data_IF_438670772202
#
_entry.id   IF_438670772202
#
_cell.length_a   1.000
_cell.length_b   1.000
_cell.length_c   1.000
_cell.angle_alpha   90.00
_cell.angle_beta   90.00
_cell.angle_gamma   90.00
#
_symmetry.space_group_name_H-M   'P 1'
#
loop_
_entity.id
_entity.type
_entity.pdbx_description
1 polymer ?
#
# COMPACT_ATOMS: atom_id res chain seq x y z
N UNK A 1 35.21 -20.34 -10.27
CA UNK A 1 36.62 -19.57 -10.27
C UNK A 1 36.24 -18.49 -11.13
N UNK A 2 36.29 -17.34 -10.66
CA UNK A 2 35.56 -16.55 -11.55
C UNK A 2 36.71 -15.81 -12.56
N UNK A 3 35.94 -15.69 -13.65
CA UNK A 3 36.92 -15.20 -15.38
C UNK A 3 37.11 -13.57 -15.26
N UNK A 4 37.89 -12.77 -15.44
CA UNK A 4 37.73 -11.54 -15.71
C UNK A 4 37.88 -11.24 -17.20
N UNK A 5 36.97 -10.06 -17.09
CA UNK A 5 37.19 -9.21 -18.80
C UNK A 5 36.90 -7.34 -18.49
N UNK A 6 38.13 -6.94 -18.48
CA UNK A 6 38.34 -5.43 -18.61
C UNK A 6 38.03 -4.91 -20.35
N UNK A 7 37.86 -3.86 -20.54
CA UNK A 7 38.09 -2.61 -18.94
C UNK A 7 36.76 -1.63 -19.64
N UNK A 8 36.12 -1.04 -19.10
CA UNK A 8 35.61 0.50 -19.13
C UNK A 8 35.77 1.12 -18.09
N UNK A 9 36.40 2.22 -17.99
CA UNK A 9 36.87 3.34 -16.37
C UNK A 9 35.03 4.15 -16.02
N UNK A 10 35.21 4.53 -14.46
CA UNK A 10 34.95 5.37 -13.93
C UNK A 10 33.72 5.42 -12.64
N UNK A 11 34.67 5.14 -11.91
CA UNK A 11 33.50 5.22 -10.88
C UNK A 11 33.52 3.76 -9.88
N UNK A 12 33.86 3.76 -8.41
CA UNK A 12 34.88 2.65 -7.85
C UNK A 12 33.62 1.78 -7.07
N UNK A 13 32.46 1.21 -7.80
CA UNK A 13 31.52 0.30 -7.39
C UNK A 13 31.47 -1.36 -8.31
N UNK A 14 32.37 -1.83 -7.49
CA UNK A 14 32.50 -2.90 -7.84
C UNK A 14 31.19 -3.55 -8.07
N UNK A 15 30.23 -3.72 -9.29
CA UNK A 15 29.35 -4.55 -9.51
C UNK A 15 29.69 -6.58 -9.50
N UNK A 16 29.40 -6.60 -8.34
CA UNK A 16 29.84 -8.39 -8.24
C UNK A 16 28.25 -8.71 -9.40
N UNK A 17 28.08 -9.21 -10.28
CA UNK A 17 27.56 -10.06 -11.34
C UNK A 17 27.85 -11.41 -10.94
N UNK A 18 27.43 -11.55 -9.64
CA UNK A 18 27.52 -13.03 -9.30
C UNK A 18 26.39 -13.99 -10.04
N UNK A 19 26.55 -14.91 -10.33
CA UNK A 19 25.31 -15.64 -11.08
C UNK A 19 24.55 -16.26 -10.21
N UNK A 20 23.14 -15.25 -10.06
CA UNK A 20 22.47 -14.86 -9.26
C UNK A 20 21.36 -15.84 -8.63
N UNK A 21 21.98 -16.43 -7.42
CA UNK A 21 21.35 -17.22 -6.55
C UNK A 21 19.90 -16.71 -6.13
N UNK A 22 19.17 -16.89 -6.48
CA UNK A 22 17.67 -16.36 -5.79
C UNK A 22 16.61 -17.19 -5.37
N UNK A 23 16.09 -16.83 -4.49
CA UNK A 23 14.51 -17.38 -3.45
C UNK A 23 13.40 -16.39 -4.01
N UNK A 24 12.18 -17.33 -3.99
CA UNK A 24 10.99 -16.96 -3.81
C UNK A 24 9.98 -17.75 -3.74
N UNK A 25 8.97 -17.32 -3.04
CA UNK A 25 7.44 -17.96 -2.95
C UNK A 25 6.57 -17.58 -3.98
N UNK A 26 6.07 -18.98 -4.36
CA UNK A 26 4.93 -18.64 -5.44
C UNK A 26 3.74 -20.14 -4.82
N UNK A 27 3.17 -20.66 -5.57
CA UNK A 27 1.65 -21.26 -5.71
C UNK A 27 0.15 -21.07 -5.08
N UNK A 28 -0.88 -21.94 -4.91
CA UNK A 28 -1.83 -21.12 -4.58
C UNK A 28 -1.82 -19.95 -3.23
N UNK A 29 -2.94 -19.60 -2.91
CA UNK A 29 -2.40 -18.79 -2.09
C UNK A 29 -1.40 -18.24 -1.20
N UNK A 30 0.01 -18.16 -2.18
CA UNK A 30 0.77 -17.19 -1.60
C UNK A 30 0.86 -16.03 -1.23
N UNK A 31 1.45 -15.61 -0.39
CA UNK A 31 2.16 -14.18 0.04
C UNK A 31 3.49 -13.90 0.22
N UNK A 32 3.81 -12.89 -0.09
CA UNK A 32 5.43 -11.92 0.16
C UNK A 32 5.95 -13.12 1.28
N UNK A 33 5.23 -13.63 2.30
CA UNK A 33 6.03 -14.13 3.28
C UNK A 33 5.68 -15.93 3.57
N UNK A 34 4.85 -16.32 2.52
CA UNK A 34 4.56 -17.42 2.89
C UNK A 34 4.09 -18.20 1.54
N UNK A 35 4.61 -19.47 1.08
CA UNK A 35 4.25 -20.63 -0.10
C UNK A 35 5.47 -21.62 -0.41
N UNK A 36 5.35 -21.91 -1.62
CA UNK A 36 6.20 -22.61 -2.32
C UNK A 36 7.23 -22.57 -2.31
N UNK A 37 8.58 -23.08 -2.24
CA UNK A 37 9.88 -22.74 -2.02
C UNK A 37 10.46 -22.58 -3.77
N UNK A 38 11.05 -22.04 -4.44
CA UNK A 38 11.66 -21.88 -6.09
C UNK A 38 12.93 -21.45 -5.87
N UNK A 39 13.94 -22.14 -5.88
CA UNK A 39 15.21 -21.89 -6.15
C UNK A 39 15.61 -21.19 -7.75
N UNK A 40 16.56 -20.41 -7.79
CA UNK A 40 16.97 -20.05 -9.39
C UNK A 40 18.68 -20.84 -9.51
N UNK A 41 18.97 -21.37 -10.27
CA UNK A 41 19.85 -22.28 -10.41
C UNK A 41 20.50 -22.37 -11.36
N UNK A 42 21.31 -21.90 -12.32
CA UNK A 42 21.73 -22.46 -13.81
C UNK A 42 20.62 -21.86 -14.62
N UNK A 43 20.07 -20.76 -14.87
CA UNK A 43 19.53 -20.09 -15.56
C UNK A 43 18.15 -20.87 -15.45
N UNK A 44 17.79 -21.52 -14.29
CA UNK A 44 16.18 -21.96 -14.25
C UNK A 44 15.59 -21.85 -13.34
N UNK A 45 13.89 -21.83 -12.79
CA UNK A 45 13.57 -21.53 -11.91
C UNK A 45 13.37 -23.46 -11.33
N UNK A 46 13.37 -23.83 -10.19
CA UNK A 46 12.92 -25.09 -9.52
C UNK A 46 12.63 -25.04 -8.49
N UNK A 47 11.67 -26.12 -7.71
CA UNK A 47 11.06 -26.55 -6.66
C UNK A 47 12.46 -27.26 -5.14
N UNK A 48 11.90 -27.13 -4.07
CA UNK A 48 13.02 -27.95 -2.97
C UNK A 48 11.59 -29.03 -2.73
N UNK A 49 12.51 -30.41 -2.58
CA UNK A 49 12.16 -31.39 -2.19
C UNK A 49 11.72 -31.01 -0.58
N UNK A 50 10.47 -31.67 0.15
CA UNK A 50 10.27 -31.97 1.37
C UNK A 50 10.63 -33.27 2.23
N UNK A 51 11.34 -33.90 1.83
CA UNK A 51 12.09 -35.24 2.27
C UNK A 51 13.18 -34.37 3.24
N UNK A 52 13.34 -34.85 4.66
CA UNK A 52 14.07 -33.79 5.80
C UNK A 52 13.57 -32.41 5.78
N UNK A 53 12.53 -31.70 5.30
CA UNK A 53 12.40 -30.58 5.10
C UNK A 53 12.19 -29.71 6.54
N UNK A 54 12.31 -29.19 7.20
CA UNK A 54 12.31 -28.59 8.73
C UNK A 54 11.95 -27.22 8.79
N UNK A 55 12.16 -27.05 10.12
CA UNK A 55 11.93 -25.87 10.88
C UNK A 55 12.93 -24.95 10.20
N UNK A 56 14.00 -25.42 10.45
CA UNK A 56 15.67 -24.92 10.65
C UNK A 56 15.81 -23.93 9.07
N UNK A 57 15.49 -24.90 8.05
CA UNK A 57 15.42 -24.79 6.72
C UNK A 57 14.75 -23.63 6.17
N UNK A 58 13.08 -23.83 6.69
CA UNK A 58 12.39 -22.73 6.68
C UNK A 58 13.17 -21.70 7.27
N UNK A 59 13.76 -21.77 8.41
CA UNK A 59 14.06 -20.39 9.38
C UNK A 59 15.10 -19.73 8.49
N UNK A 60 15.79 -20.33 7.36
CA UNK A 60 17.01 -19.71 6.63
C UNK A 60 16.56 -19.30 5.16
N UNK A 61 15.13 -19.49 4.84
CA UNK A 61 14.20 -19.17 3.93
C UNK A 61 13.46 -17.43 4.34
N UNK A 62 13.04 -17.83 5.08
CA UNK A 62 12.13 -16.56 5.85
C UNK A 62 13.24 -15.34 6.41
N UNK A 63 14.22 -15.85 6.65
CA UNK A 63 15.46 -14.68 7.19
C UNK A 63 16.34 -14.41 5.85
N UNK A 64 16.37 -14.99 4.85
CA UNK A 64 16.67 -14.78 3.55
C UNK A 64 15.67 -13.79 3.06
N UNK A 65 14.22 -13.77 2.87
CA UNK A 65 13.42 -13.03 2.35
C UNK A 65 13.19 -11.58 2.90
N UNK A 66 13.51 -11.56 4.11
CA UNK A 66 13.62 -10.70 5.10
C UNK A 66 11.91 -10.84 5.88
N UNK A 67 11.53 -12.45 5.88
CA UNK A 67 10.17 -12.30 6.27
C UNK A 67 10.25 -12.22 7.55
N UNK A 68 11.38 -12.41 8.58
CA UNK A 68 11.55 -12.62 10.14
C UNK A 68 11.49 -14.26 10.11
N UNK A 69 11.08 -14.85 11.34
CA UNK A 69 11.18 -16.52 11.70
C UNK A 69 10.37 -17.31 10.88
N UNK A 70 10.67 -18.73 11.11
CA UNK A 70 9.51 -19.26 10.56
C UNK A 70 8.24 -19.85 11.45
N UNK A 71 7.45 -19.74 11.16
CA UNK A 71 6.07 -20.31 12.20
C UNK A 71 6.32 -22.07 11.51
N UNK A 72 5.97 -22.06 10.29
CA UNK A 72 6.06 -23.42 9.73
C UNK A 72 7.03 -23.89 8.75
N UNK A 73 7.18 -25.29 8.37
CA UNK A 73 7.96 -25.55 7.25
C UNK A 73 7.07 -26.51 6.67
N UNK A 74 5.94 -26.22 5.52
CA UNK A 74 4.99 -27.01 5.33
C UNK A 74 5.64 -28.20 3.82
N UNK A 75 5.35 -29.48 4.22
CA UNK A 75 5.43 -30.10 3.15
C UNK A 75 4.16 -30.76 1.74
N UNK A 76 4.85 -31.86 1.08
CA UNK A 76 3.08 -32.63 0.67
C UNK A 76 2.76 -31.55 -0.69
N UNK A 77 3.39 -30.59 -1.15
CA UNK A 77 3.07 -29.53 -2.16
C UNK A 77 1.31 -28.64 -1.22
N UNK A 78 1.26 -28.38 0.02
CA UNK A 78 1.05 -27.90 0.61
C UNK A 78 0.34 -26.20 -0.09
N UNK A 79 1.35 -25.27 -0.92
CA UNK A 79 0.95 -24.55 -1.44
C UNK A 79 0.64 -25.21 -3.21
N UNK A 80 0.47 -25.96 -3.54
CA UNK A 80 0.36 -26.50 -4.75
C UNK A 80 1.32 -27.22 -5.33
N UNK A 81 1.57 -27.59 -6.27
CA UNK A 81 2.26 -28.37 -6.77
C UNK A 81 3.53 -27.70 -8.20
N UNK A 82 4.36 -27.35 -8.01
CA UNK A 82 5.26 -26.60 -9.10
C UNK A 82 5.45 -27.39 -10.30
N UNK A 83 6.12 -27.22 -11.06
CA UNK A 83 6.57 -27.75 -12.36
C UNK A 83 8.12 -27.85 -13.04
N UNK A 84 8.76 -28.61 -13.50
CA UNK A 84 10.02 -28.64 -14.10
C UNK A 84 11.15 -29.57 -13.10
N UNK A 85 12.00 -28.88 -13.01
CA UNK A 85 12.95 -28.77 -12.40
C UNK A 85 12.70 -29.42 -10.45
N UNK A 86 13.18 -30.17 -9.76
CA UNK A 86 13.56 -30.03 -8.09
C UNK A 86 14.79 -29.77 -7.84
N UNK A 87 15.18 -28.25 -7.43
CA UNK A 87 16.83 -28.27 -7.70
C UNK A 87 17.60 -28.92 -6.30
N UNK A 88 16.92 -29.15 -5.10
CA UNK A 88 17.15 -29.68 -4.14
C UNK A 88 16.85 -30.45 -3.08
N UNK A 89 17.48 -31.50 -2.92
CA UNK A 89 17.09 -32.57 -1.74
C UNK A 89 17.46 -32.64 -0.44
N UNK A 90 16.81 -32.99 0.58
CA UNK A 90 17.47 -33.57 1.55
C UNK A 90 18.23 -32.47 2.03
N UNK A 91 17.26 -31.27 2.63
CA UNK A 91 17.99 -29.80 2.81
C UNK A 91 18.02 -30.22 4.34
N UNK A 92 19.06 -29.90 4.66
CA UNK A 92 19.45 -30.26 6.66
C UNK A 92 20.41 -28.82 6.90
N UNK A 93 19.77 -27.44 6.35
CA UNK A 93 20.19 -26.02 7.51
C UNK A 93 20.35 -26.61 8.59
N UNK A 94 20.91 -25.99 9.65
CA UNK A 94 21.88 -25.68 11.58
C UNK A 94 20.21 -24.44 11.34
N UNK A 95 20.30 -23.61 10.87
CA UNK A 95 19.23 -22.27 11.08
C UNK A 95 20.24 -21.14 11.12
N UNK A 96 21.03 -21.24 11.19
CA UNK A 96 22.05 -19.83 10.89
C UNK A 96 22.69 -19.59 9.98
N UNK A 97 22.39 -20.21 8.88
CA UNK A 97 23.06 -20.22 7.39
C UNK A 97 22.14 -18.44 6.51
N UNK A 98 23.03 -17.98 5.77
CA UNK A 98 23.00 -16.57 4.90
C UNK A 98 21.78 -17.01 4.18
N UNK A 99 21.93 -17.85 3.75
CA UNK A 99 21.17 -18.32 2.49
C UNK A 99 20.78 -20.07 2.58
N UNK A 100 19.60 -20.32 1.97
CA UNK A 100 19.48 -22.17 1.60
C UNK A 100 20.63 -22.42 1.24
N UNK A 101 21.24 -22.08 0.27
CA UNK A 101 22.51 -22.41 -0.53
C UNK A 101 23.79 -22.66 -0.21
N UNK A 102 23.79 -22.27 1.74
CA UNK A 102 24.86 -22.65 2.44
C UNK A 102 24.53 -24.01 2.93
N UNK A 103 23.29 -24.51 3.29
CA UNK A 103 22.56 -25.14 3.91
C UNK A 103 23.32 -26.49 3.30
N UNK A 104 23.59 -27.93 3.64
CA UNK A 104 23.90 -28.75 3.52
C UNK A 104 22.66 -29.39 2.91
N UNK A 105 22.86 -29.98 1.30
CA UNK A 105 21.95 -30.69 0.79
C UNK A 105 22.30 -31.17 -0.40
N UNK A 106 21.58 -32.38 -1.07
CA UNK A 106 22.15 -33.49 -1.54
C UNK A 106 21.74 -32.69 -3.22
N UNK A 107 22.43 -32.23 -3.88
CA UNK A 107 22.48 -31.65 -4.89
C UNK A 107 22.20 -32.22 -6.23
N UNK A 108 21.05 -32.67 -7.17
CA UNK A 108 20.80 -33.26 -8.50
C UNK A 108 21.15 -34.77 -8.47
N UNK A 109 19.95 -35.51 -9.35
CA UNK A 109 20.23 -36.87 -9.44
C UNK A 109 19.32 -37.62 -9.04
N UNK A 110 19.82 -37.88 -8.10
CA UNK A 110 19.94 -38.99 -7.09
C UNK A 110 18.69 -39.13 -6.21
N UNK A 111 17.77 -38.87 -6.27
CA UNK A 111 16.32 -37.99 -5.18
C UNK A 111 15.35 -38.75 -6.08
N UNK A 112 14.20 -39.22 -5.27
CA UNK A 112 12.85 -40.22 -6.05
C UNK A 112 11.63 -38.86 -5.95
N UNK A 113 11.92 -37.59 -5.58
CA UNK A 113 11.03 -36.22 -5.37
C UNK A 113 10.18 -36.49 -6.54
N UNK A 114 8.82 -36.03 -6.29
CA UNK A 114 7.73 -35.55 -7.40
C UNK A 114 7.34 -34.37 -6.77
N UNK A 115 6.57 -33.54 -7.71
CA UNK A 115 5.93 -32.50 -7.33
C UNK A 115 5.20 -32.11 -6.78
N UNK A 116 4.48 -33.29 -5.88
CA UNK A 116 3.79 -33.38 -5.19
C UNK A 116 4.34 -33.47 -3.05
N UNK A 117 5.14 -33.70 -3.19
CA UNK A 117 6.35 -33.29 -2.19
C UNK A 117 7.23 -31.79 -2.48
N UNK A 118 6.72 -30.96 -2.85
CA UNK A 118 7.35 -29.71 -2.98
C UNK A 118 7.42 -28.91 -1.71
N UNK A 119 8.32 -28.31 -1.18
CA UNK A 119 8.23 -27.79 0.16
C UNK A 119 7.94 -26.28 0.06
N UNK A 120 7.42 -25.95 1.29
CA UNK A 120 6.99 -24.54 1.60
C UNK A 120 7.31 -23.98 3.11
N UNK A 121 7.04 -22.59 2.65
CA UNK A 121 7.51 -21.82 4.31
C UNK A 121 6.22 -20.99 4.59
N UNK A 122 5.74 -20.80 5.88
CA UNK A 122 5.13 -19.61 6.78
C UNK A 122 5.89 -19.04 7.11
N UNK A 123 6.55 -17.99 7.11
CA UNK A 123 7.51 -17.19 8.17
C UNK A 123 6.68 -16.42 8.51
N UNK A 124 6.58 -15.75 9.89
CA UNK A 124 6.15 -14.87 10.82
C UNK A 124 5.94 -13.31 10.09
N UNK A 125 6.83 -13.21 9.51
CA UNK A 125 5.97 -12.31 8.30
C UNK A 125 5.25 -11.14 8.76
N UNK A 126 6.06 -9.81 8.24
CA UNK A 126 5.04 -8.47 8.76
C UNK A 126 3.84 -8.59 7.53
N UNK A 127 2.68 -8.63 8.36
CA UNK A 127 1.64 -9.01 7.67
C UNK A 127 0.51 -7.40 8.01
N UNK A 128 0.07 -6.89 7.35
CA UNK A 128 -1.10 -5.20 7.52
C UNK A 128 -2.59 -5.58 7.17
N UNK A 129 -3.52 -5.30 8.07
CA UNK A 129 -4.41 -5.57 7.70
C UNK A 129 -5.31 -3.79 8.01
N UNK A 130 -6.04 -3.70 7.30
CA UNK A 130 -6.91 -2.85 7.40
C UNK A 130 -8.70 -2.75 8.21
N UNK A 131 -8.56 -2.34 9.40
CA UNK A 131 -9.71 -2.49 11.02
C UNK A 131 -10.08 -1.83 11.27
N UNK A 132 -11.78 -1.45 12.22
CA UNK A 132 -12.11 -0.48 13.19
C UNK A 132 -13.46 -0.67 12.37
N UNK A 133 -14.47 0.57 12.86
CA UNK A 133 -15.86 0.24 12.47
C UNK A 133 -15.98 0.99 10.94
N UNK A 134 -16.65 0.45 10.07
CA UNK A 134 -16.50 0.63 8.75
C UNK A 134 -15.43 0.06 8.06
N UNK A 135 -14.61 -0.34 8.19
CA UNK A 135 -13.11 -0.88 7.79
C UNK A 135 -13.65 -1.73 6.26
N UNK A 136 -13.32 -1.36 5.66
CA UNK A 136 -12.93 -2.06 4.34
C UNK A 136 -12.01 -3.19 3.64
N UNK A 137 -11.71 -3.50 2.88
CA UNK A 137 -10.40 -4.15 2.16
C UNK A 137 -9.63 -3.22 1.76
N UNK A 138 -9.96 -2.01 1.71
CA UNK A 138 -9.37 -0.89 1.44
C UNK A 138 -9.18 0.44 1.73
N UNK A 139 -9.99 0.13 2.91
CA UNK A 139 -9.84 1.64 4.00
C UNK A 139 -10.22 1.11 5.24
N UNK A 140 -9.42 1.33 6.34
CA UNK A 140 -9.63 1.01 7.80
C UNK A 140 -8.24 1.68 8.24
N UNK A 141 -8.15 1.78 9.98
CA UNK A 141 -6.75 1.99 10.70
C UNK A 141 -5.87 0.86 10.51
N UNK A 142 -4.64 1.17 10.30
CA UNK A 142 -3.95 0.26 9.66
C UNK A 142 -2.63 -0.23 10.95
N UNK A 143 -3.33 -1.78 11.07
CA UNK A 143 -2.37 -2.37 12.25
C UNK A 143 -1.35 -3.71 11.63
N UNK A 144 0.33 -3.78 12.03
CA UNK A 144 1.10 -4.34 11.96
C UNK A 144 0.82 -5.49 12.40
N UNK A 145 1.13 -6.74 11.91
CA UNK A 145 1.88 -7.90 12.32
C UNK A 145 2.99 -8.25 12.75
N UNK A 146 3.62 -7.88 13.58
CA UNK A 146 5.20 -8.41 14.00
C UNK A 146 4.96 -9.50 15.39
N UNK A 147 6.39 -9.96 15.24
CA UNK A 147 6.29 -10.37 16.58
C UNK A 147 5.05 -11.39 17.63
N UNK A 148 4.78 -12.46 16.37
CA UNK A 148 3.56 -12.84 16.99
C UNK A 148 2.07 -12.04 17.65
N UNK A 149 2.33 -10.48 17.07
CA UNK A 149 1.05 -9.60 17.81
C UNK A 149 0.68 -8.53 16.76
N UNK A 150 -0.49 -8.39 16.98
CA UNK A 150 -1.35 -6.89 16.23
C UNK A 150 -1.13 -5.86 16.84
N UNK A 151 -0.43 -4.99 16.45
CA UNK A 151 -0.54 -3.36 17.05
C UNK A 151 -0.24 -2.16 16.02
N UNK A 152 -0.17 -1.31 16.48
CA UNK A 152 -0.91 0.37 15.24
C UNK A 152 0.03 0.75 14.61
N UNK A 153 -0.24 1.86 14.09
CA UNK A 153 1.28 2.87 13.71
C UNK A 153 1.05 4.46 14.14
N UNK A 154 1.54 4.84 14.50
CA UNK A 154 1.25 6.56 14.29
C UNK A 154 1.23 7.34 13.33
N UNK A 155 0.69 8.34 13.52
CA UNK A 155 0.15 9.51 12.55
C UNK A 155 1.17 10.82 12.85
N UNK A 156 2.31 10.58 13.04
CA UNK A 156 3.55 11.42 12.71
C UNK A 156 4.27 11.07 11.66
N UNK A 157 4.56 11.86 11.17
CA UNK A 157 5.30 12.17 9.49
C UNK A 157 4.77 11.32 8.41
N UNK A 158 3.18 10.19 9.16
CA UNK A 158 2.45 9.90 8.03
C UNK A 158 1.99 10.67 6.74
N UNK A 159 2.41 10.55 5.96
CA UNK A 159 1.90 11.01 4.17
C UNK A 159 1.49 10.53 3.39
N UNK A 160 0.95 11.11 1.98
CA UNK A 160 0.44 10.36 0.83
C UNK A 160 1.65 9.36 0.35
N UNK A 161 2.92 9.07 0.33
CA UNK A 161 3.54 8.14 -0.07
C UNK A 161 3.86 6.71 0.98
N UNK A 162 3.20 7.33 2.30
CA UNK A 162 3.04 6.06 3.32
C UNK A 162 2.15 5.51 2.64
N UNK A 163 0.70 6.22 2.59
CA UNK A 163 -0.45 5.22 1.93
C UNK A 163 -0.67 5.07 1.00
N UNK A 164 0.34 5.64 -0.37
CA UNK A 164 0.54 4.78 -1.49
C UNK A 164 1.18 3.37 -1.63
N UNK A 165 2.53 3.22 -0.61
CA UNK A 165 2.80 1.76 -0.66
C UNK A 165 2.32 1.04 0.04
N UNK A 166 1.28 1.50 1.03
CA UNK A 166 0.58 0.67 1.83
C UNK A 166 -0.84 0.23 0.90
N UNK A 167 -1.31 1.43 0.22
CA UNK A 167 -2.50 0.50 -0.80
C UNK A 167 -2.00 -0.59 -1.88
N UNK A 168 -0.67 -0.15 -2.46
CA UNK A 168 0.24 -0.49 -3.55
C UNK A 168 0.17 -2.58 -2.76
N UNK A 169 0.73 -2.30 -1.69
CA UNK A 169 0.61 -3.61 -1.03
C UNK A 169 -0.10 -3.90 -0.74
N UNK A 170 -1.83 -3.78 -0.08
CA UNK A 170 -2.81 -4.38 -0.23
C UNK A 170 -3.06 -4.86 -1.37
N UNK A 171 -2.72 -4.21 -2.69
CA UNK A 171 -3.00 -4.52 -4.14
C UNK A 171 -4.44 -3.88 -4.25
N UNK A 172 -4.77 -2.55 -3.65
CA UNK A 172 -5.84 -1.94 -3.43
C UNK A 172 -5.58 -0.79 -4.71
N UNK A 173 -6.43 0.21 -4.97
CA UNK A 173 -6.79 0.82 -6.79
C UNK A 173 -5.80 2.37 -5.62
N UNK A 174 -4.99 2.87 -6.08
CA UNK A 174 -4.11 4.07 -5.56
C UNK A 174 -4.60 5.47 -6.56
N UNK A 175 -5.49 5.40 -7.04
CA UNK A 175 -6.10 6.96 -7.81
C UNK A 175 -6.69 7.22 -6.82
N UNK A 176 -7.33 6.99 -5.97
CA UNK A 176 -8.25 7.75 -5.18
C UNK A 176 -8.11 7.73 -3.38
N UNK A 177 -6.68 7.83 -2.92
CA UNK A 177 -6.28 8.08 -1.41
C UNK A 177 -6.69 9.09 -0.83
N UNK A 178 -7.23 8.67 0.34
CA UNK A 178 -6.90 9.62 1.42
C UNK A 178 -6.25 9.12 2.68
N UNK A 179 -4.73 9.78 2.80
CA UNK A 179 -4.05 9.37 2.94
C UNK A 179 -3.92 9.59 4.95
N UNK A 180 -4.68 10.13 5.63
CA UNK A 180 -5.14 10.18 6.91
C UNK A 180 -6.72 10.18 7.16
N UNK A 181 -6.98 9.46 7.92
CA UNK A 181 -8.29 9.62 9.08
C UNK A 181 -8.26 8.80 9.98
N UNK A 182 -9.25 9.32 10.90
CA UNK A 182 -9.13 9.09 12.75
C UNK A 182 -10.42 8.34 12.24
N UNK A 183 -11.36 7.91 11.47
CA UNK A 183 -12.81 7.52 11.11
C UNK A 183 -13.06 6.39 11.97
N UNK A 184 -11.84 4.95 12.08
CA UNK A 184 -11.86 4.16 12.36
C UNK A 184 -11.97 3.55 13.75
N UNK A 185 -11.61 4.65 14.84
CA UNK A 185 -11.34 4.82 15.77
C UNK A 185 -9.96 4.24 16.47
N UNK A 186 -9.60 4.61 17.32
CA UNK A 186 -8.73 3.87 18.06
C UNK A 186 -8.40 2.16 18.15
N UNK A 187 -6.91 2.20 18.29
CA UNK A 187 -6.47 0.74 18.67
C UNK A 187 -6.51 0.44 20.13
N UNK A 188 -5.53 -0.27 20.05
CA UNK A 188 -5.57 -1.48 21.58
C UNK A 188 -4.15 -1.81 21.72
N UNK A 189 -3.50 -1.96 22.73
CA UNK A 189 -2.25 -2.55 22.84
C UNK A 189 -0.92 -1.88 22.66
N UNK A 190 -0.27 -2.39 21.46
CA UNK A 190 1.49 -1.70 20.97
C UNK A 190 1.53 -1.03 20.01
N UNK A 191 1.50 0.07 19.34
CA UNK A 191 2.26 0.44 18.73
C UNK A 191 3.41 0.17 17.54
N UNK A 192 3.41 -0.24 16.85
CA UNK A 192 4.54 -0.85 16.07
C UNK A 192 5.71 0.02 15.25
N UNK A 193 4.78 1.07 14.53
CA UNK A 193 5.38 1.73 14.24
C UNK A 193 5.41 3.26 14.26
N UNK A 194 6.40 4.22 13.79
CA UNK A 194 6.47 5.42 14.50
C UNK A 194 6.93 5.87 13.51
N UNK A 195 6.77 7.62 13.14
CA UNK A 195 8.08 8.29 12.01
C UNK A 195 7.91 7.49 10.57
N UNK A 196 7.06 6.88 9.98
CA UNK A 196 6.74 6.35 9.08
C UNK A 196 7.21 7.00 7.75
N UNK A 197 8.40 7.00 6.83
CA UNK A 197 8.39 7.83 5.66
C UNK A 197 9.14 7.22 4.94
N UNK A 198 7.74 6.87 3.66
CA UNK A 198 8.05 6.35 2.65
C UNK A 198 8.29 7.16 1.33
N UNK A 199 9.38 6.54 0.19
CA UNK A 199 9.98 7.20 -0.69
C UNK A 199 8.53 7.66 -1.73
N UNK A 200 7.74 6.32 -1.79
CA UNK A 200 6.90 6.05 -2.53
C UNK A 200 7.21 4.58 -3.46
N UNK A 201 8.19 4.31 -3.55
CA UNK A 201 8.44 3.35 -4.39
C UNK A 201 8.95 1.79 -3.66
N UNK A 202 8.56 2.01 -2.04
CA UNK A 202 8.69 0.92 -1.39
C UNK A 202 8.06 -0.44 -1.89
N UNK A 203 8.47 -1.87 -1.62
CA UNK A 203 7.20 -2.92 -1.62
C UNK A 203 6.91 -2.97 -0.49
N UNK A 204 6.91 -2.51 0.51
CA UNK A 204 6.10 -2.78 1.86
C UNK A 204 6.17 -1.98 2.66
N UNK A 205 5.20 -1.15 3.81
CA UNK A 205 5.77 -0.23 4.60
C UNK A 205 6.86 -0.22 5.37
N UNK A 206 7.04 -1.60 5.36
CA UNK A 206 8.08 -1.63 6.79
C UNK A 206 9.65 -1.60 5.99
N UNK A 207 9.68 -1.29 4.63
CA UNK A 207 10.60 -1.51 3.89
C UNK A 207 11.04 0.20 3.94
N UNK A 208 10.02 1.22 4.25
CA UNK A 208 10.64 2.08 4.42
C UNK A 208 11.34 3.00 5.67
N UNK A 209 11.70 4.06 5.51
CA UNK A 209 12.48 4.54 6.78
C UNK A 209 11.13 4.53 8.10
N UNK A 210 11.80 4.55 9.10
CA UNK A 210 11.08 4.88 10.50
C UNK A 210 11.65 4.16 11.62
N UNK A 211 11.35 4.58 13.00
CA UNK A 211 12.04 4.64 14.13
C UNK A 211 12.64 3.13 14.95
N UNK A 212 11.66 1.94 14.08
CA UNK A 212 12.17 1.00 14.79
C UNK A 212 10.52 0.48 15.35
N UNK A 213 10.83 -0.93 14.98
CA UNK A 213 9.32 -1.57 16.18
C UNK A 213 9.78 -1.62 17.31
N UNK A 214 8.21 -0.56 18.17
CA UNK A 214 7.71 -0.52 19.56
C UNK A 214 8.83 1.13 19.70
N UNK A 215 9.43 1.59 19.33
CA UNK A 215 10.14 2.49 19.36
C UNK A 215 9.37 3.92 18.88
N UNK A 216 8.55 4.38 19.52
CA UNK A 216 7.54 5.48 19.38
C UNK A 216 7.66 6.56 20.46
N UNK A 217 7.10 7.57 20.81
CA UNK A 217 6.27 8.30 21.54
C UNK A 217 4.50 8.99 21.66
N UNK A 218 4.35 8.14 20.36
CA UNK A 218 2.35 8.19 20.34
C UNK A 218 1.59 7.82 21.23
N UNK A 219 0.58 7.85 21.34
CA UNK A 219 -0.45 7.08 22.14
C UNK A 219 -2.03 6.63 20.79
N UNK A 220 -2.52 6.05 21.71
CA UNK A 220 -3.75 5.79 20.47
C UNK A 220 -4.56 6.83 19.90
N UNK A 221 -4.77 7.62 20.16
CA UNK A 221 -5.11 8.90 19.73
C UNK A 221 -4.56 9.44 18.16
N UNK A 222 -3.45 8.95 18.04
CA UNK A 222 -2.49 9.22 16.88
C UNK A 222 -2.44 7.96 16.17
N UNK A 223 -3.41 6.44 16.36
CA UNK A 223 -3.35 5.62 14.74
C UNK A 223 -3.55 6.04 13.86
N UNK A 224 -2.97 5.86 12.79
CA UNK A 224 -3.33 6.26 11.59
C UNK A 224 -3.84 5.58 11.08
N UNK A 225 -5.17 6.01 10.43
CA UNK A 225 -6.83 5.48 9.54
C UNK A 225 -6.15 5.63 8.26
N UNK A 226 -6.39 4.97 7.00
CA UNK A 226 -6.60 5.03 5.55
C UNK A 226 -7.69 4.59 4.88
N UNK A 227 -7.34 5.21 3.77
CA UNK A 227 -8.78 4.93 2.61
C UNK A 227 -7.79 4.43 1.22
N UNK A 228 -7.38 3.47 0.86
CA UNK A 228 -7.62 3.53 -0.58
C UNK A 228 -7.88 3.68 -1.80
N UNK A 229 -9.49 3.94 -1.51
CA UNK A 229 -10.16 4.60 -2.48
C UNK A 229 -11.45 5.21 -1.44
N UNK A 230 -11.37 6.32 -1.95
CA UNK A 230 -12.58 7.18 -1.33
C UNK A 230 -12.40 8.73 -1.00
N UNK A 231 -12.32 9.63 -1.56
CA UNK A 231 -12.85 10.51 -1.69
C UNK A 231 -13.52 11.19 -2.96
N UNK A 232 -14.89 10.62 -3.01
CA UNK A 232 -15.76 11.13 -4.23
C UNK A 232 -16.41 12.49 -3.97
N UNK A 233 -16.16 13.16 -4.59
CA UNK A 233 -16.18 14.52 -4.98
C UNK A 233 -17.93 14.51 -5.71
N UNK A 234 -18.79 14.88 -5.78
CA UNK A 234 -19.99 15.48 -6.68
C UNK A 234 -20.44 16.78 -6.68
N UNK A 235 -21.24 16.89 -7.94
CA UNK A 235 -22.01 18.59 -7.46
C UNK A 235 -22.82 18.21 -7.69
N UNK A 236 -23.88 19.07 -6.83
CA UNK A 236 -25.37 18.97 -6.35
C UNK A 236 -25.77 20.26 -6.65
N UNK A 237 -27.22 20.40 -6.25
CA UNK A 237 -27.88 21.70 -5.59
C UNK A 237 -28.41 22.43 -6.47
N UNK A 238 -29.42 23.03 -7.38
CA UNK A 238 -30.18 23.75 -7.80
C UNK A 238 -29.86 24.28 -9.07
N UNK A 239 -29.88 23.50 -10.12
CA UNK A 239 -29.62 23.69 -11.29
C UNK A 239 -28.06 22.94 -11.86
N UNK A 240 -27.74 22.01 -11.07
CA UNK A 240 -26.30 21.71 -11.08
C UNK A 240 -26.34 20.52 -12.17
N UNK A 241 -25.30 20.20 -13.27
CA UNK A 241 -25.15 19.31 -13.95
C UNK A 241 -24.04 18.62 -13.65
N UNK A 242 -23.72 17.47 -14.41
CA UNK A 242 -22.16 16.63 -14.88
C UNK A 242 -21.35 17.43 -14.10
N UNK A 243 -20.98 18.74 -15.27
CA UNK A 243 -20.42 19.68 -14.68
C UNK A 243 -19.97 20.84 -14.00
N UNK A 244 -21.27 20.84 -13.65
CA UNK A 244 -21.72 22.42 -12.73
C UNK A 244 -22.30 22.27 -11.47
N UNK A 245 -22.17 22.55 -10.13
CA UNK A 245 -23.44 22.69 -9.25
C UNK A 245 -22.16 23.14 -7.55
N UNK A 246 -22.40 22.80 -6.74
CA UNK A 246 -22.38 22.94 -5.31
C UNK A 246 -21.64 21.28 -5.38
N UNK A 247 -20.22 21.78 -4.86
CA UNK A 247 -19.07 20.80 -4.17
C UNK A 247 -20.05 20.10 -3.03
N UNK A 248 -19.66 18.85 -2.91
CA UNK A 248 -20.19 17.90 -2.10
C UNK A 248 -18.83 17.07 -1.93
N UNK A 249 -18.12 16.85 -0.79
CA UNK A 249 -17.49 15.35 -0.53
C UNK A 249 -17.74 14.54 0.32
N UNK A 250 -17.50 13.05 -0.15
CA UNK A 250 -18.05 12.00 0.77
C UNK A 250 -16.71 11.70 1.54
N UNK A 251 -17.44 12.13 2.70
CA UNK A 251 -16.68 11.67 3.82
C UNK A 251 -17.08 11.16 5.11
N UNK A 252 -16.32 9.66 6.08
CA UNK A 252 -16.94 9.89 7.19
C UNK A 252 -18.42 9.01 6.51
N UNK A 253 -18.46 8.21 5.77
CA UNK A 253 -20.27 7.59 5.22
C UNK A 253 -21.20 8.70 4.80
N UNK A 254 -20.29 9.83 4.98
CA UNK A 254 -21.97 10.76 4.48
C UNK A 254 -21.36 11.66 3.52
N UNK A 255 -22.39 12.58 2.92
CA UNK A 255 -22.16 13.18 2.29
C UNK A 255 -21.70 14.92 3.09
N UNK A 256 -20.92 15.33 2.75
CA UNK A 256 -20.81 17.21 3.09
C UNK A 256 -20.41 18.16 2.54
N UNK A 257 -20.13 19.63 2.45
CA UNK A 257 -20.39 20.49 2.22
C UNK A 257 -18.67 21.07 1.80
N UNK A 258 -18.20 21.90 1.17
CA UNK A 258 -17.05 22.78 1.14
C UNK A 258 -17.43 24.19 1.56
N UNK A 259 -16.53 25.01 2.51
CA UNK A 259 -16.77 26.06 2.96
C UNK A 259 -15.81 27.12 1.56
N UNK A 260 -16.23 28.73 2.02
CA UNK A 260 -16.17 29.08 0.66
C UNK A 260 -14.76 30.80 0.87
N UNK A 261 -14.66 30.38 2.03
CA UNK A 261 -13.67 30.93 2.98
C UNK A 261 -11.99 30.41 1.57
N UNK A 262 -11.35 31.97 1.05
CA UNK A 262 -10.32 31.48 0.22
C UNK A 262 -10.41 30.31 -1.39
N UNK A 263 -12.11 29.97 -1.32
CA UNK A 263 -12.59 29.52 -2.14
C UNK A 263 -12.21 30.46 -3.69
N UNK A 264 -10.88 29.59 -4.79
CA UNK A 264 -10.78 30.75 -6.01
C UNK A 264 -10.75 29.50 -7.37
N UNK A 265 -10.37 29.96 -8.36
CA UNK A 265 -10.05 29.30 -9.32
C UNK A 265 -9.50 28.31 -9.65
N UNK A 266 -8.19 27.69 -9.00
CA UNK A 266 -7.49 26.77 -8.95
C UNK A 266 -8.00 25.78 -8.24
N UNK A 267 -8.74 26.12 -7.26
CA UNK A 267 -9.23 25.07 -6.43
C UNK A 267 -10.65 24.50 -7.25
N UNK A 268 -11.54 25.47 -8.15
CA UNK A 268 -12.08 25.16 -9.07
C UNK A 268 -11.68 24.05 -9.87
N UNK A 269 -10.07 24.32 -10.65
CA UNK A 269 -9.51 23.68 -11.84
C UNK A 269 -9.11 22.52 -11.26
N UNK A 270 -9.09 21.97 -9.69
CA UNK A 270 -8.73 20.86 -9.17
C UNK A 270 -9.99 20.03 -8.98
N UNK A 271 -10.82 20.32 -9.13
CA UNK A 271 -12.39 19.72 -8.91
C UNK A 271 -12.85 19.39 -10.06
N UNK A 272 -13.04 20.29 -11.51
CA UNK A 272 -12.79 20.10 -12.13
C UNK A 272 -12.61 19.05 -13.21
N UNK A 273 -11.10 18.89 -12.67
CA UNK A 273 -9.91 18.04 -13.92
C UNK A 273 -10.45 16.84 -12.94
N UNK A 274 -10.53 16.43 -11.23
CA UNK A 274 -11.12 15.51 -10.62
C UNK A 274 -12.35 14.89 -11.06
N UNK A 275 -13.38 15.84 -11.39
CA UNK A 275 -14.15 15.04 -12.04
C UNK A 275 -14.40 14.87 -13.50
N UNK A 276 -12.77 14.95 -14.18
CA UNK A 276 -12.67 14.49 -15.79
C UNK A 276 -13.68 15.71 -16.75
N UNK A 277 -13.91 17.09 -16.28
CA UNK A 277 -15.01 17.98 -16.79
C UNK A 277 -14.41 19.26 -17.64
N UNK A 278 -13.21 18.81 -17.90
CA UNK A 278 -11.85 19.72 -18.18
C UNK A 278 -11.26 21.21 -17.56
N UNK A 279 -11.47 22.12 -18.64
CA UNK A 279 -11.22 23.21 -17.48
C UNK A 279 -11.93 23.93 -16.67
N UNK A 280 -11.58 24.44 -15.21
CA UNK A 280 -12.85 25.67 -14.37
C UNK A 280 -13.02 27.10 -15.02
N UNK A 281 -13.84 26.89 -15.17
CA UNK A 281 -14.96 28.35 -16.26
C UNK A 281 -14.51 29.18 -15.07
N UNK A 282 -15.36 28.88 -13.67
CA UNK A 282 -15.64 29.76 -12.55
C UNK A 282 -15.93 28.67 -11.09
N UNK A 283 -15.55 29.63 -10.50
CA UNK A 283 -15.49 29.30 -8.33
C UNK A 283 -16.51 30.19 -8.25
N UNK A 284 -17.60 29.37 -7.64
CA UNK A 284 -19.00 30.57 -7.08
C UNK A 284 -18.29 29.89 -5.42
N UNK A 285 -18.45 30.99 -4.47
CA UNK A 285 -19.04 30.94 -3.27
C UNK A 285 -20.09 31.44 -2.94
N UNK A 286 -20.73 31.54 -1.57
CA UNK A 286 -21.51 32.03 -0.90
C UNK A 286 -23.17 31.00 -1.26
N UNK A 287 -22.99 29.79 -1.50
CA UNK A 287 -24.07 28.82 -1.94
C UNK A 287 -24.92 29.27 -3.00
N UNK A 288 -24.23 29.62 -4.41
CA UNK A 288 -24.40 29.89 -5.98
C UNK A 288 -25.59 29.07 -6.32
N UNK A 289 -25.37 27.51 -6.26
CA UNK A 289 -26.02 25.98 -6.24
C UNK A 289 -27.19 26.52 -5.25
N UNK A 290 -27.62 26.89 -4.16
CA UNK A 290 -27.87 26.69 -2.97
C UNK A 290 -27.49 26.13 -1.91
N UNK A 291 -28.16 25.91 -0.48
CA UNK A 291 -27.22 25.89 0.98
C UNK A 291 -27.44 23.88 0.71
N UNK A 292 -26.25 23.28 0.79
CA UNK A 292 -26.42 22.12 1.02
C UNK A 292 -26.99 21.68 2.40
N UNK A 293 -26.62 20.75 2.94
CA UNK A 293 -26.80 19.75 4.40
C UNK A 293 -25.49 19.19 4.89
N UNK A 294 -26.25 19.06 6.20
CA UNK A 294 -25.18 18.30 6.80
C UNK A 294 -23.75 18.88 7.44
N UNK A 295 -22.71 18.02 7.46
CA UNK A 295 -20.93 18.56 7.80
C UNK A 295 -20.45 19.81 6.66
N UNK A 296 -19.87 20.46 7.24
CA UNK A 296 -18.69 21.18 6.25
C UNK A 296 -17.61 20.06 5.69
N UNK A 297 -16.84 19.62 5.46
CA UNK A 297 -15.86 18.82 5.02
C UNK A 297 -14.34 19.48 5.68
N UNK A 298 -14.73 20.57 4.32
CA UNK A 298 -13.55 21.53 4.21
C UNK A 298 -13.57 22.60 4.52
N UNK A 299 -12.84 23.54 5.19
CA UNK A 299 -12.74 24.94 5.35
C UNK A 299 -11.32 25.30 4.46
N UNK A 300 -11.18 26.83 4.33
CA UNK A 300 -10.14 27.38 4.24
C UNK A 300 -8.94 26.57 2.92
N UNK A 301 -9.51 25.89 2.18
CA UNK A 301 -9.27 25.09 0.76
C UNK A 301 -8.39 26.41 0.09
N UNK A 302 -6.83 25.50 -0.15
CA UNK A 302 -5.90 26.43 -1.16
C UNK A 302 -5.23 25.76 -2.07
N UNK A 303 -5.44 25.28 -3.00
CA UNK A 303 -4.74 24.59 -3.98
C UNK A 303 -4.03 25.37 -4.50
N UNK A 304 -3.07 25.14 -5.27
CA UNK A 304 -1.94 25.29 -6.40
C UNK A 304 -2.73 25.40 -7.63
N UNK A 305 -3.76 24.66 -7.77
CA UNK A 305 -4.51 24.59 -9.39
C UNK A 305 -3.52 22.88 -10.04
N UNK A 306 -2.69 22.24 -9.49
CA UNK A 306 -1.80 21.28 -9.81
C UNK A 306 -2.23 19.59 -8.90
N UNK A 307 -3.28 20.29 -7.74
CA UNK A 307 -3.38 19.15 -7.35
C UNK A 307 -4.13 18.26 -8.08
N UNK A 308 -4.17 16.67 -8.12
CA UNK A 308 -5.09 15.93 -8.37
C UNK A 308 -6.99 15.58 -7.70
N UNK A 309 -6.54 16.01 -6.80
CA UNK A 309 -7.81 16.00 -5.85
C UNK A 309 -7.74 16.79 -4.79
N UNK A 310 -9.17 17.27 -4.62
CA UNK A 310 -9.74 18.58 -3.81
C UNK A 310 -9.16 18.63 -2.57
N UNK A 311 -9.10 17.05 -1.76
CA UNK A 311 -8.56 16.72 -0.70
C UNK A 311 -7.06 16.82 -0.12
N UNK A 312 -6.36 16.98 -1.35
CA UNK A 312 -5.11 17.47 -1.46
C UNK A 312 -4.28 18.54 -1.49
N UNK A 313 -5.11 19.69 -1.14
CA UNK A 313 -4.61 20.84 -1.49
C UNK A 313 -4.79 21.46 0.33
N UNK A 314 -3.87 22.35 0.61
CA UNK A 314 -4.00 22.86 1.92
C UNK A 314 -5.35 23.18 2.07
N UNK A 315 -5.74 22.80 3.74
CA UNK A 315 -7.31 22.97 4.11
C UNK A 315 -7.25 22.74 5.55
N UNK A 316 -8.09 23.19 6.49
CA UNK A 316 -8.64 23.57 7.44
C UNK A 316 -9.01 22.71 8.12
N UNK A 317 -9.81 21.56 7.45
CA UNK A 317 -10.64 20.33 7.44
C UNK A 317 -11.83 20.93 8.12
N UNK A 318 -12.08 19.72 9.39
CA UNK A 318 -13.80 20.51 9.86
C UNK A 318 -13.23 21.32 10.98
N UNK A 319 -12.18 22.12 11.29
CA UNK A 319 -11.95 23.26 12.32
C UNK A 319 -12.40 24.52 12.11
N UNK A 320 -13.79 24.86 11.90
CA UNK A 320 -14.05 26.23 12.28
C UNK A 320 -15.97 26.05 12.77
N UNK A 321 -16.15 26.78 13.88
CA UNK A 321 -17.77 26.74 14.08
C UNK A 321 -18.10 28.12 13.56
N UNK A 322 -17.61 28.67 12.02
CA UNK A 322 -18.25 29.80 12.06
C UNK A 322 -18.86 29.56 10.00
N UNK A 323 -18.21 28.39 9.69
CA UNK A 323 -18.91 28.09 8.04
C UNK A 323 -20.10 27.65 8.01
N UNK A 324 -21.20 28.11 7.80
CA UNK A 324 -22.71 27.70 7.58
C UNK A 324 -22.68 27.44 6.14
N UNK A 325 -23.95 26.51 5.76
CA UNK A 325 -24.19 26.35 4.49
C UNK A 325 -24.28 27.39 3.62
N UNK A 326 -24.66 29.06 4.09
CA UNK A 326 -24.95 30.03 3.31
C UNK A 326 -23.40 30.31 2.59
N UNK A 327 -22.15 29.51 2.89
CA UNK A 327 -21.06 29.68 2.61
C UNK A 327 -20.45 28.97 1.87
N UNK A 328 -21.61 27.80 1.04
CA UNK A 328 -20.80 26.42 0.51
C UNK A 328 -20.74 26.69 -1.14
N UNK A 329 -19.67 26.04 -1.47
CA UNK A 329 -18.72 26.56 -3.00
C UNK A 329 -19.38 26.01 -3.84
N UNK A 330 -19.35 26.13 -5.24
CA UNK A 330 -19.95 25.67 -6.18
C UNK A 330 -18.58 26.14 -7.41
N UNK A 331 -19.27 24.79 -8.71
CA UNK A 331 -18.01 25.24 -9.59
C UNK A 331 -18.76 25.32 -11.25
N UNK A 332 -18.27 25.98 -12.16
CA UNK A 332 -18.99 25.66 -13.35
C UNK A 332 -17.56 24.94 -14.05
N UNK A 333 -17.84 23.86 -14.78
CA UNK A 333 -16.02 23.46 -15.23
C UNK A 333 -17.07 23.50 -17.47
N UNK A 334 -15.77 23.83 -17.74
CA UNK A 334 -16.27 23.73 -19.46
C UNK A 334 -17.06 22.64 -20.06
N UNK A 335 -17.21 21.35 -19.25
CA UNK A 335 -18.02 20.01 -19.37
C UNK A 335 -17.15 19.81 -21.33
N UNK A 336 -17.14 18.17 -21.05
CA UNK A 336 -17.15 17.72 -22.63
C UNK A 336 -18.23 17.46 -23.27
N UNK A 337 -17.83 18.47 -24.26
CA UNK A 337 -18.62 18.44 -25.47
C UNK A 337 -18.57 17.14 -26.57
N UNK A 338 -19.73 16.72 -25.91
CA UNK A 338 -20.17 15.23 -26.71
C UNK A 338 -20.09 15.19 -28.37
N UNK A 339 -18.82 15.61 -28.88
CA UNK A 339 -18.88 15.50 -30.91
C UNK A 339 -19.60 14.35 -30.60
N UNK A 340 -21.60 14.47 -31.25
CA UNK A 340 -22.04 13.78 -31.97
C UNK A 340 -21.55 13.52 -33.14
N UNK A 341 -20.73 12.82 -33.65
CA UNK A 341 -20.66 12.70 -35.32
C UNK A 341 -21.65 12.14 -35.61
N UNK A 342 -23.01 13.01 -36.10
CA UNK A 342 -23.86 12.63 -37.08
C UNK A 342 -23.28 12.13 -38.55
N UNK A 343 -23.45 11.01 -38.50
CA UNK A 343 -23.39 10.43 -39.90
C UNK A 343 -24.21 10.56 -40.96
#
# INVERSE_FOLDING_TARGET
MCVFSFPCFVSLIMCFLCPGYQVRLAGSGFTRCSGRVEVYLNGAWGTVCDDDWDLNDAQVVCRQLGCGTALSAPGSAHFGQGTGLIWFNDVACTGDEETLFKCSNRRLWNHKCAHDEDAGVVCSGVQIRLVGSGSTRCSGRVEVYHNGSWGTVCDDDWDFNDTQVLCRQLGCDTRDIVPFTRRFGEGIGQIWLDDVSCLGNESSLTDCQHEGFRNHDCDHNEDVGVACSGSDIRLAGSGSTQCSGRVEVYQNGTWGTVCDDDWDLNDAQVVCRQLGCGSALSAHPSAHFGQGSGPVWLTDVRCSGHEQYLVQCEHGGLRRPHCGHDKDVGVVCEGKKSFIQVF
#
